data_IF_974518285636
#
_entry.id   IF_974518285636
#
_cell.length_a   1.000
_cell.length_b   1.000
_cell.length_c   1.000
_cell.angle_alpha   90.00
_cell.angle_beta   90.00
_cell.angle_gamma   90.00
#
_symmetry.space_group_name_H-M   'P 1'
#
loop_
_entity.id
_entity.type
_entity.pdbx_description
1 polymer ?
#
# COMPACT_ATOMS: atom_id res chain seq x y z
N UNK A 1 -22.80 40.23 -47.23
CA UNK A 1 -21.93 39.40 -46.27
C UNK A 1 -22.85 39.05 -45.02
N UNK A 2 -22.70 38.44 -44.64
CA UNK A 2 -22.76 38.16 -42.91
C UNK A 2 -21.68 37.60 -42.43
N UNK A 3 -20.95 37.96 -41.40
CA UNK A 3 -19.91 37.02 -41.02
C UNK A 3 -20.24 36.18 -39.97
N UNK A 4 -20.05 34.71 -40.33
CA UNK A 4 -20.29 34.00 -39.36
C UNK A 4 -19.12 34.06 -37.90
N UNK A 5 -19.72 34.41 -36.98
CA UNK A 5 -18.73 33.81 -35.96
C UNK A 5 -18.47 32.88 -35.03
N UNK A 6 -17.50 31.97 -35.91
CA UNK A 6 -16.54 30.76 -35.36
C UNK A 6 -16.04 30.47 -34.31
N UNK A 7 -16.55 30.78 -33.08
CA UNK A 7 -16.36 31.08 -31.95
C UNK A 7 -16.74 30.10 -30.62
N UNK A 8 -18.36 29.42 -30.82
CA UNK A 8 -18.68 28.72 -29.78
C UNK A 8 -19.30 27.24 -30.22
N UNK A 9 -18.30 26.21 -30.52
CA UNK A 9 -18.26 25.02 -30.39
C UNK A 9 -17.14 24.22 -30.17
N UNK A 10 -16.92 24.53 -28.88
CA UNK A 10 -16.06 23.65 -28.42
C UNK A 10 -16.51 22.87 -27.81
N UNK A 11 -16.78 21.21 -28.83
CA UNK A 11 -16.72 19.83 -28.14
C UNK A 11 -17.59 19.66 -26.34
N UNK A 12 -18.22 19.68 -26.57
CA UNK A 12 -18.46 18.77 -25.15
C UNK A 12 -18.39 17.72 -25.86
N UNK A 13 -17.39 16.98 -26.17
CA UNK A 13 -17.32 15.60 -26.02
C UNK A 13 -16.77 15.02 -24.68
N UNK A 14 -18.27 14.73 -24.13
CA UNK A 14 -18.29 14.13 -22.62
C UNK A 14 -18.00 12.80 -22.97
N UNK A 15 -16.13 12.68 -22.58
CA UNK A 15 -15.52 11.64 -22.58
C UNK A 15 -16.34 10.73 -21.60
N UNK A 16 -17.18 9.95 -22.26
CA UNK A 16 -17.05 8.33 -22.19
C UNK A 16 -15.71 7.65 -22.55
N UNK A 17 -14.39 8.14 -21.79
CA UNK A 17 -12.95 7.75 -21.59
C UNK A 17 -13.33 6.07 -21.79
N UNK A 18 -13.31 5.28 -22.76
CA UNK A 18 -13.12 3.78 -22.36
C UNK A 18 -12.45 3.84 -21.22
N UNK A 19 -12.60 2.81 -20.04
CA UNK A 19 -12.43 2.59 -19.26
C UNK A 19 -10.83 2.11 -19.80
N UNK A 20 -9.80 2.30 -19.61
CA UNK A 20 -8.43 2.06 -20.05
C UNK A 20 -8.49 0.69 -19.37
N UNK A 21 -8.65 -0.16 -20.26
CA UNK A 21 -8.53 -1.81 -20.53
C UNK A 21 -7.12 -2.37 -19.44
N UNK A 22 -6.31 -1.47 -19.11
CA UNK A 22 -4.89 -2.02 -18.25
C UNK A 22 -4.92 -1.23 -17.27
N UNK A 23 -5.44 -0.71 -16.65
CA UNK A 23 -5.48 0.28 -15.11
C UNK A 23 -6.10 -0.45 -14.32
N UNK A 24 -5.43 -0.66 -13.29
CA UNK A 24 -5.60 -1.12 -12.10
C UNK A 24 -6.88 -0.40 -11.48
N UNK A 25 -8.25 -0.79 -10.43
CA UNK A 25 -9.11 0.03 -9.61
C UNK A 25 -8.47 -0.26 -8.35
N UNK A 26 -8.50 0.95 -8.00
CA UNK A 26 -8.29 0.19 -6.29
C UNK A 26 -8.39 1.29 -5.02
N UNK A 27 -9.16 0.46 -3.61
CA UNK A 27 -9.84 1.86 -2.98
C UNK A 27 -8.74 3.00 -1.82
N UNK A 28 -8.97 4.02 -1.58
CA UNK A 28 -8.51 5.02 -1.06
C UNK A 28 -9.62 6.00 0.00
N UNK A 29 -8.88 6.09 1.20
CA UNK A 29 -9.72 6.57 2.19
C UNK A 29 -10.24 7.70 1.71
N UNK A 30 -11.35 8.67 1.62
CA UNK A 30 -11.79 9.78 1.31
C UNK A 30 -10.94 10.84 2.39
N UNK A 31 -10.19 11.48 2.03
CA UNK A 31 -9.26 12.73 2.83
C UNK A 31 -10.52 13.72 3.46
N UNK A 32 -11.50 14.34 4.71
CA UNK A 32 -11.80 15.23 3.95
C UNK A 32 -10.56 16.40 4.69
N UNK A 33 -11.27 17.38 3.84
CA UNK A 33 -10.34 18.44 4.02
C UNK A 33 -10.74 19.39 5.23
N UNK A 34 -11.22 19.31 5.83
CA UNK A 34 -11.31 20.00 7.28
C UNK A 34 -10.91 19.36 8.31
N UNK A 35 -9.70 18.03 7.77
CA UNK A 35 -9.20 17.50 9.17
C UNK A 35 -7.76 18.08 9.59
N UNK A 36 -7.74 19.28 9.21
CA UNK A 36 -6.68 20.18 9.52
C UNK A 36 -7.15 21.12 10.79
N UNK A 37 -8.13 21.32 11.42
CA UNK A 37 -8.45 21.29 12.20
C UNK A 37 -8.68 20.54 13.35
N UNK A 38 -7.47 20.15 14.13
CA UNK A 38 -7.67 19.25 15.33
C UNK A 38 -7.96 20.12 16.79
N UNK A 39 -8.49 21.05 16.78
CA UNK A 39 -8.91 22.32 18.33
C UNK A 39 -10.11 22.90 18.08
N UNK A 40 -11.46 22.18 16.97
CA UNK A 40 -12.27 22.74 17.25
C UNK A 40 -12.99 21.46 18.11
N UNK A 41 -13.37 21.97 19.57
CA UNK A 41 -14.21 21.38 20.11
C UNK A 41 -15.76 21.69 19.92
N UNK A 42 -16.27 20.73 19.99
CA UNK A 42 -17.50 20.27 20.22
C UNK A 42 -18.03 20.37 18.58
N UNK A 43 -18.30 19.30 18.21
CA UNK A 43 -19.07 18.87 17.32
C UNK A 43 -19.54 17.54 17.61
N UNK A 44 -20.87 17.36 17.50
CA UNK A 44 -22.05 15.82 17.81
C UNK A 44 -21.27 14.82 17.42
N UNK A 45 -21.34 13.35 17.76
CA UNK A 45 -20.45 11.87 17.58
C UNK A 45 -21.29 12.04 16.45
N UNK A 46 -21.39 12.27 15.29
CA UNK A 46 -21.82 11.79 13.75
C UNK A 46 -21.06 10.81 13.70
N UNK A 47 -22.35 9.80 13.18
CA UNK A 47 -22.05 8.39 13.43
C UNK A 47 -21.32 7.50 12.41
N UNK A 48 -20.12 6.63 12.98
CA UNK A 48 -19.99 5.28 12.51
C UNK A 48 -19.68 4.75 11.63
N UNK A 49 -19.38 5.55 10.35
CA UNK A 49 -19.21 4.92 8.84
C UNK A 49 -17.54 5.55 8.76
N UNK A 50 -17.14 4.46 7.29
CA UNK A 50 -15.57 5.39 6.97
C UNK A 50 -15.93 5.31 5.35
N UNK A 51 -15.67 6.76 5.30
CA UNK A 51 -16.03 7.20 3.30
C UNK A 51 -14.83 6.34 2.62
N UNK A 52 -14.67 5.52 1.49
CA UNK A 52 -13.89 5.13 0.87
C UNK A 52 -14.18 5.75 -0.82
N UNK A 53 -13.33 6.02 -1.21
CA UNK A 53 -13.11 6.06 -3.00
C UNK A 53 -12.27 5.40 -3.45
N UNK A 54 -13.64 4.90 -4.96
CA UNK A 54 -12.45 4.21 -5.58
C UNK A 54 -11.70 5.04 -6.36
N UNK A 55 -10.87 4.27 -7.01
CA UNK A 55 -9.32 5.26 -7.88
C UNK A 55 -9.09 4.30 -9.19
N UNK A 56 -9.14 4.33 -10.47
CA UNK A 56 -8.73 4.01 -11.45
C UNK A 56 -7.68 4.62 -12.31
N UNK A 57 -6.26 3.72 -12.49
CA UNK A 57 -5.16 4.13 -12.95
C UNK A 57 -4.10 3.87 -12.35
N UNK A 58 -2.61 4.30 -12.74
CA UNK A 58 -1.54 4.37 -11.97
C UNK A 58 -1.82 5.11 -11.08
N UNK A 59 -0.72 5.24 -9.50
CA UNK A 59 -0.69 5.38 -8.42
C UNK A 59 -0.56 6.96 -8.40
N UNK A 60 -0.32 7.82 -9.53
CA UNK A 60 0.23 9.01 -9.83
C UNK A 60 -0.52 9.96 -10.48
N UNK A 61 -1.22 9.03 -11.36
CA UNK A 61 -2.69 9.98 -12.48
C UNK A 61 -4.17 8.98 -12.08
N UNK A 62 -4.09 8.52 -11.10
CA UNK A 62 -5.45 8.18 -10.47
C UNK A 62 -6.65 8.89 -10.82
N UNK A 63 -7.65 8.47 -11.55
CA UNK A 63 -8.85 9.07 -11.53
C UNK A 63 -9.90 8.15 -10.57
N UNK A 64 -10.41 9.33 -10.06
CA UNK A 64 -11.73 9.02 -9.22
C UNK A 64 -12.95 7.88 -10.26
N UNK A 65 -13.40 7.16 -9.98
CA UNK A 65 -14.58 6.23 -10.77
C UNK A 65 -15.85 6.71 -9.74
N UNK A 66 -16.76 7.86 -10.71
CA UNK A 66 -17.60 8.11 -10.07
C UNK A 66 -18.89 7.13 -10.49
N UNK A 67 -18.63 6.33 -11.67
CA UNK A 67 -19.78 5.24 -11.35
C UNK A 67 -19.47 4.03 -10.97
N UNK A 68 -20.27 4.18 -9.77
CA UNK A 68 -20.06 2.62 -9.07
C UNK A 68 -21.50 1.68 -9.63
N UNK A 69 -21.97 2.30 -10.07
CA UNK A 69 -23.28 1.31 -10.58
C UNK A 69 -23.05 0.01 -10.96
N UNK A 70 -24.25 -0.88 -10.57
CA UNK A 70 -23.60 -2.66 -10.59
C UNK A 70 -22.92 -3.11 -9.76
N UNK A 71 -21.95 -2.45 -8.78
CA UNK A 71 -20.77 -2.95 -7.72
C UNK A 71 -21.46 -3.34 -6.37
N UNK A 72 -21.02 -4.18 -5.96
CA UNK A 72 -21.00 -5.22 -5.10
C UNK A 72 -19.77 -4.44 -3.92
N UNK A 73 -20.47 -4.26 -2.79
CA UNK A 73 -19.13 -4.28 -1.51
C UNK A 73 -19.31 -5.05 -0.68
N UNK A 74 -18.39 -6.02 -0.11
CA UNK A 74 -18.29 -6.70 0.56
C UNK A 74 -17.71 -6.48 2.52
N UNK A 75 -17.92 -6.93 2.79
CA UNK A 75 -17.09 -6.56 4.27
C UNK A 75 -17.02 -7.75 5.47
N UNK A 76 -15.85 -8.18 5.63
CA UNK A 76 -15.84 -9.18 5.84
C UNK A 76 -15.13 -8.79 7.64
N UNK A 77 -15.65 -9.24 8.28
CA UNK A 77 -15.26 -9.00 9.75
C UNK A 77 -14.12 -9.77 10.53
N UNK A 78 -13.72 -9.50 11.49
CA UNK A 78 -12.39 -10.38 12.28
C UNK A 78 -13.25 -12.01 12.66
N UNK A 79 -14.26 -11.87 13.09
CA UNK A 79 -15.27 -13.28 12.98
C UNK A 79 -15.37 -13.45 12.12
N UNK A 80 -15.20 -13.19 10.87
CA UNK A 80 -15.49 -14.03 9.27
C UNK A 80 -17.35 -14.17 9.10
N UNK A 81 -18.07 -12.83 9.94
CA UNK A 81 -19.07 -12.34 9.19
C UNK A 81 -18.78 -11.19 8.24
N UNK A 82 -19.84 -11.68 7.29
CA UNK A 82 -20.05 -10.82 6.47
C UNK A 82 -21.04 -9.99 6.12
N UNK A 83 -20.99 -8.47 6.13
CA UNK A 83 -21.92 -7.59 5.46
C UNK A 83 -21.46 -6.86 4.38
N UNK A 84 -22.76 -6.36 3.86
CA UNK A 84 -22.63 -5.57 2.62
C UNK A 84 -22.75 -4.72 2.87
N UNK A 85 -21.88 -3.70 2.29
CA UNK A 85 -21.17 -1.92 2.50
C UNK A 85 -21.91 -1.45 1.59
N UNK A 86 -22.22 0.02 1.81
CA UNK A 86 -23.45 0.73 0.86
C UNK A 86 -22.69 1.58 -0.19
N UNK A 87 -23.19 1.74 -1.11
CA UNK A 87 -22.39 2.29 -2.19
C UNK A 87 -23.48 3.49 -2.23
N UNK A 88 -22.64 4.91 -2.14
CA UNK A 88 -23.20 6.14 -2.14
C UNK A 88 -22.49 6.69 -3.77
N UNK A 89 -23.43 7.76 -4.08
CA UNK A 89 -23.24 7.84 -5.43
C UNK A 89 -21.94 7.67 -5.85
N UNK A 90 -20.65 8.48 -5.34
CA UNK A 90 -19.11 8.68 -5.42
C UNK A 90 -18.54 7.78 -4.49
N UNK A 91 -18.60 7.34 -3.38
CA UNK A 91 -18.02 6.89 -2.29
C UNK A 91 -18.50 5.72 -1.76
N UNK A 92 -17.85 4.52 -1.20
CA UNK A 92 -18.63 3.49 -0.52
C UNK A 92 -18.25 4.42 1.17
N UNK A 93 -19.32 3.85 1.81
CA UNK A 93 -19.60 3.19 3.31
C UNK A 93 -19.74 2.19 3.89
N UNK A 94 -18.73 2.35 4.85
CA UNK A 94 -18.36 1.17 5.51
C UNK A 94 -18.81 1.51 7.23
N UNK A 95 -19.50 0.24 7.70
CA UNK A 95 -20.11 0.54 8.81
C UNK A 95 -19.26 -0.92 9.85
N UNK A 96 -18.21 0.00 10.70
CA UNK A 96 -17.19 -1.30 11.55
C UNK A 96 -17.95 -0.66 12.92
N UNK A 97 -18.75 -1.47 13.58
CA UNK A 97 -19.05 -0.82 14.77
C UNK A 97 -18.34 -1.40 15.96
N UNK A 98 -17.36 -2.17 15.56
CA UNK A 98 -16.40 -2.84 16.90
C UNK A 98 -15.17 -2.48 16.63
N UNK A 99 -14.43 -2.65 17.50
CA UNK A 99 -12.77 -2.72 17.59
C UNK A 99 -12.22 -4.51 16.53
N UNK A 100 -10.82 -4.01 15.71
CA UNK A 100 -10.88 -4.99 15.17
C UNK A 100 -10.64 -5.05 13.50
N UNK A 101 -9.86 -5.73 12.88
CA UNK A 101 -9.35 -6.11 11.23
C UNK A 101 -10.54 -5.97 10.65
N UNK A 102 -10.72 -5.72 9.41
CA UNK A 102 -11.85 -5.55 8.51
C UNK A 102 -11.40 -6.01 7.33
N UNK A 103 -11.63 -6.15 6.73
CA UNK A 103 -11.62 -6.66 4.81
C UNK A 103 -12.77 -6.09 3.92
N UNK A 104 -12.68 -5.40 3.33
CA UNK A 104 -13.46 -4.56 2.43
C UNK A 104 -12.88 -5.24 1.11
N UNK A 105 -14.01 -6.09 0.28
CA UNK A 105 -14.14 -6.36 -1.06
C UNK A 105 -14.68 -5.06 -1.91
N UNK A 106 -14.26 -4.47 -2.99
CA UNK A 106 -15.49 -4.04 -4.28
C UNK A 106 -15.34 -4.44 -5.44
N UNK A 107 -16.42 -5.33 -5.83
CA UNK A 107 -16.59 -5.84 -7.11
C UNK A 107 -17.47 -5.18 -8.19
N UNK A 108 -16.83 -5.28 -9.29
CA UNK A 108 -17.42 -4.44 -10.45
C UNK A 108 -17.81 -5.14 -11.41
N UNK A 109 -18.82 -5.33 -12.50
CA UNK A 109 -18.80 -6.30 -14.01
C UNK A 109 -19.31 -5.79 -14.69
N UNK A 110 -18.64 -5.62 -15.78
CA UNK A 110 -19.33 -5.19 -17.26
C UNK A 110 -18.51 -5.97 -18.02
N UNK A 111 -20.02 -6.13 -19.34
CA UNK A 111 -19.59 -6.83 -20.47
C UNK A 111 -19.37 -5.84 -21.46
N UNK A 112 -18.16 -6.06 -22.38
CA UNK A 112 -17.25 -4.99 -23.13
C UNK A 112 -16.68 -6.61 -24.31
N UNK A 113 -17.04 -5.93 -25.73
CA UNK A 113 -16.72 -6.90 -26.91
C UNK A 113 -16.38 -8.15 -26.70
N UNK A 114 -17.62 -8.92 -25.99
CA UNK A 114 -18.21 -9.99 -25.51
C UNK A 114 -17.41 -10.61 -24.83
N UNK A 115 -16.62 -9.44 -23.76
CA UNK A 115 -15.63 -10.23 -22.73
C UNK A 115 -16.72 -9.28 -21.21
N UNK A 116 -17.22 -10.46 -20.76
CA UNK A 116 -16.93 -9.87 -19.16
C UNK A 116 -15.76 -9.98 -18.18
N UNK A 117 -15.86 -8.35 -18.08
CA UNK A 117 -14.97 -7.96 -17.00
C UNK A 117 -15.29 -8.22 -15.73
N UNK A 118 -14.41 -8.68 -15.01
CA UNK A 118 -14.87 -9.00 -13.75
C UNK A 118 -13.70 -8.03 -12.64
N UNK A 119 -13.86 -7.15 -12.39
CA UNK A 119 -12.55 -6.14 -11.49
C UNK A 119 -12.87 -6.02 -9.84
N UNK A 120 -12.18 -6.49 -9.45
CA UNK A 120 -12.40 -6.40 -8.10
C UNK A 120 -10.78 -6.08 -7.20
N UNK A 121 -11.34 -5.01 -6.00
CA UNK A 121 -10.15 -4.55 -5.03
C UNK A 121 -10.62 -5.25 -4.07
N UNK A 122 -9.88 -5.65 -3.07
CA UNK A 122 -9.44 -5.15 -1.46
C UNK A 122 -8.31 -4.31 -0.83
N UNK A 123 -9.34 -4.00 0.52
CA UNK A 123 -8.53 -2.84 1.40
C UNK A 123 -8.40 -3.39 2.89
N UNK A 124 -7.65 -3.76 3.45
CA UNK A 124 -7.47 -3.66 4.98
C UNK A 124 -8.04 -2.59 6.01
N UNK A 125 -9.12 -2.60 6.47
CA UNK A 125 -9.57 -1.69 7.72
C UNK A 125 -8.72 -2.17 9.11
N UNK A 126 -8.11 -1.32 9.98
CA UNK A 126 -7.59 -1.69 11.20
C UNK A 126 -8.47 -0.65 12.41
N UNK A 127 -9.79 -1.04 12.61
CA UNK A 127 -10.25 -0.09 14.03
C UNK A 127 -9.88 -0.54 15.42
N UNK A 128 -9.28 0.66 16.05
CA UNK A 128 -8.07 0.41 16.95
C UNK A 128 -8.99 0.80 17.86
N UNK A 129 -9.80 1.68 18.41
CA UNK A 129 -10.36 2.49 19.41
C UNK A 129 -12.03 2.10 19.32
N UNK A 130 -12.98 1.07 18.40
CA UNK A 130 -14.31 1.12 17.81
C UNK A 130 -14.45 2.55 17.47
N UNK A 131 -13.69 3.37 16.89
CA UNK A 131 -14.42 4.78 16.23
C UNK A 131 -13.59 4.58 15.04
N UNK A 132 -14.26 4.36 14.33
CA UNK A 132 -13.73 4.15 12.53
C UNK A 132 -13.10 4.92 12.00
N UNK A 133 -13.86 6.57 12.15
CA UNK A 133 -12.95 7.86 12.13
C UNK A 133 -11.40 7.88 12.30
N UNK A 134 -11.03 7.19 13.37
CA UNK A 134 -9.73 6.85 13.55
C UNK A 134 -9.13 5.39 13.37
N UNK A 135 -9.90 5.15 12.85
CA UNK A 135 -9.46 3.79 11.78
C UNK A 135 -8.20 3.48 11.23
N UNK A 136 -7.28 3.07 11.19
CA UNK A 136 -5.99 3.01 10.01
C UNK A 136 -6.15 2.43 8.75
N UNK A 137 -6.16 3.27 7.22
CA UNK A 137 -5.52 2.13 6.22
C UNK A 137 -4.25 1.64 6.00
N UNK A 138 -3.97 0.88 6.65
CA UNK A 138 -2.88 0.16 7.41
C UNK A 138 -2.81 -0.98 8.03
N UNK A 139 -1.84 -1.67 6.93
CA UNK A 139 -1.52 -2.84 7.47
C UNK A 139 -0.92 -3.43 9.06
N UNK A 140 -2.08 -3.18 9.94
CA UNK A 140 -1.88 -3.37 11.22
C UNK A 140 -1.76 -5.00 11.53
N UNK A 141 -0.80 -4.87 12.70
CA UNK A 141 0.02 -6.00 13.45
C UNK A 141 -0.92 -7.03 13.80
N UNK A 142 0.04 -8.10 13.63
CA UNK A 142 0.00 -9.73 14.59
C UNK A 142 0.30 -9.18 16.25
N UNK A 143 -0.46 -8.87 16.96
CA UNK A 143 -0.65 -9.20 18.24
C UNK A 143 -2.28 -8.43 18.92
N UNK A 144 -2.78 -8.24 17.87
CA UNK A 144 -4.21 -7.41 18.37
C UNK A 144 -5.25 -8.73 17.64
N UNK A 145 -5.60 -9.51 18.40
CA UNK A 145 -6.85 -10.61 18.51
C UNK A 145 -7.67 -9.94 17.26
N UNK A 146 -7.34 -11.06 16.28
CA UNK A 146 -8.10 -10.81 15.26
C UNK A 146 -7.02 -9.97 13.65
N UNK A 147 -5.95 -10.11 13.71
CA UNK A 147 -4.94 -10.00 12.63
C UNK A 147 -4.74 -11.28 11.73
N UNK A 148 -5.83 -11.60 11.20
CA UNK A 148 -5.77 -12.82 10.72
C UNK A 148 -5.27 -13.15 9.17
N UNK A 149 -4.36 -12.92 8.63
CA UNK A 149 -3.51 -13.35 7.60
C UNK A 149 -3.95 -14.87 7.44
N UNK A 150 -3.50 -15.17 6.31
CA UNK A 150 -4.24 -16.33 5.46
C UNK A 150 -5.54 -16.84 6.15
N UNK A 151 -6.51 -15.86 5.73
CA UNK A 151 -8.14 -16.30 6.13
C UNK A 151 -8.30 -16.88 5.12
N UNK A 152 -9.42 -17.92 4.77
CA UNK A 152 -9.53 -18.55 3.96
C UNK A 152 -10.07 -17.63 2.55
N UNK A 153 -10.03 -17.76 1.21
CA UNK A 153 -10.79 -17.19 0.55
C UNK A 153 -12.47 -17.15 0.17
N UNK A 154 -13.22 -15.92 0.14
CA UNK A 154 -14.39 -15.55 0.11
C UNK A 154 -15.31 -16.46 -0.63
N UNK A 155 -16.33 -17.28 -0.14
CA UNK A 155 -16.88 -18.15 -1.33
C UNK A 155 -18.12 -17.15 -2.52
N UNK A 156 -18.12 -15.90 -2.14
CA UNK A 156 -19.20 -14.68 -2.84
C UNK A 156 -18.04 -14.10 -3.73
N UNK A 157 -16.73 -14.27 -3.79
CA UNK A 157 -15.85 -13.98 -4.72
C UNK A 157 -15.05 -15.06 -5.43
N UNK A 158 -15.28 -15.09 -7.43
CA UNK A 158 -14.88 -15.97 -8.14
C UNK A 158 -13.30 -15.76 -8.20
N UNK A 159 -12.24 -14.87 -7.76
CA UNK A 159 -11.34 -14.70 -8.06
C UNK A 159 -10.37 -13.74 -6.60
N UNK A 160 -9.61 -14.22 -6.46
CA UNK A 160 -8.97 -13.62 -4.72
C UNK A 160 -7.82 -13.96 -4.84
N UNK A 161 -7.21 -12.76 -4.42
CA UNK A 161 -5.38 -12.25 -4.36
C UNK A 161 -5.63 -12.22 -2.29
N UNK A 162 -4.89 -13.47 -1.60
CA UNK A 162 -5.25 -13.04 -0.49
C UNK A 162 -3.40 -13.09 0.00
N UNK A 163 -3.49 -11.82 0.81
CA UNK A 163 -2.08 -11.55 1.56
C UNK A 163 -2.07 -12.62 2.83
N UNK A 164 0.03 -13.43 2.49
CA UNK A 164 -0.23 -14.31 3.56
C UNK A 164 0.77 -13.40 4.56
N UNK A 165 1.21 -13.75 5.54
CA UNK A 165 1.79 -12.99 6.88
C UNK A 165 3.49 -12.82 6.21
N UNK A 166 3.99 -11.52 6.51
CA UNK A 166 4.86 -11.33 5.42
C UNK A 166 5.98 -11.66 6.20
N UNK A 167 7.31 -12.16 5.62
CA UNK A 167 8.59 -12.45 6.41
C UNK A 167 9.27 -11.21 6.76
N UNK A 168 9.25 -10.59 8.01
CA UNK A 168 10.10 -9.35 8.20
C UNK A 168 11.42 -9.57 8.45
N UNK A 169 12.29 -8.84 7.99
CA UNK A 169 13.72 -8.41 8.70
C UNK A 169 13.75 -7.44 9.75
N UNK A 170 12.48 -7.23 10.29
CA UNK A 170 12.55 -6.35 11.02
C UNK A 170 11.64 -6.70 12.77
N UNK A 171 12.07 -6.47 13.60
CA UNK A 171 11.31 -6.78 15.00
C UNK A 171 10.15 -6.02 15.70
N UNK A 172 10.11 -4.74 14.83
CA UNK A 172 9.26 -3.80 14.79
C UNK A 172 7.87 -3.78 14.12
N UNK A 173 6.37 -3.84 14.73
CA UNK A 173 5.46 -3.51 15.45
C UNK A 173 4.59 -3.03 14.76
N UNK A 174 4.62 -2.78 13.51
CA UNK A 174 3.08 -2.13 13.32
C UNK A 174 2.85 -2.18 11.72
N UNK A 175 3.94 -2.36 10.92
CA UNK A 175 3.70 -1.99 9.29
C UNK A 175 4.49 -3.03 8.39
N UNK A 176 4.15 -3.09 7.36
CA UNK A 176 5.31 -3.33 6.27
C UNK A 176 6.10 -2.23 5.93
N UNK A 177 7.70 -2.52 5.70
CA UNK A 177 8.34 -2.14 5.72
C UNK A 177 9.63 -2.67 4.37
N UNK A 178 10.15 -1.66 3.95
CA UNK A 178 11.14 -1.41 2.61
C UNK A 178 11.92 -2.95 2.88
N UNK A 179 12.35 -3.66 2.07
CA UNK A 179 13.13 -5.22 2.60
C UNK A 179 12.78 -6.59 3.51
N UNK A 180 11.25 -5.87 3.60
CA UNK A 180 10.07 -6.70 3.85
C UNK A 180 9.94 -8.46 2.85
N UNK A 181 9.66 -9.43 3.10
CA UNK A 181 9.19 -10.39 1.90
C UNK A 181 7.62 -10.31 2.17
N UNK A 182 7.23 -9.82 1.57
CA UNK A 182 5.87 -9.70 0.54
C UNK A 182 5.52 -10.94 0.56
N UNK A 183 4.17 -11.79 0.88
CA UNK A 183 3.65 -12.93 -0.03
C UNK A 183 2.51 -13.12 -0.35
N UNK A 184 2.14 -13.67 -1.19
CA UNK A 184 0.37 -14.14 -1.29
C UNK A 184 0.49 -15.03 -2.27
N UNK A 185 -1.30 -15.61 -1.85
CA UNK A 185 -2.09 -16.54 -2.77
C UNK A 185 -2.88 -16.32 -3.76
N UNK A 186 -3.10 -16.48 -5.00
CA UNK A 186 -4.18 -16.49 -5.92
C UNK A 186 -5.10 -17.06 -5.94
N UNK A 187 -6.61 -17.08 -5.77
CA UNK A 187 -7.75 -18.22 -5.47
C UNK A 187 -8.64 -18.09 -6.36
N UNK A 188 -8.54 -18.86 -7.38
CA UNK A 188 -10.20 -18.95 -8.54
C UNK A 188 -11.38 -20.07 -8.12
N UNK A 189 -12.53 -19.36 -7.74
CA UNK A 189 -13.32 -20.31 -7.05
C UNK A 189 -13.13 -21.02 -5.71
N UNK A 190 -12.40 -20.40 -5.09
CA UNK A 190 -11.89 -21.09 -3.80
C UNK A 190 -10.49 -22.02 -3.92
N UNK A 191 -10.45 -22.33 -4.56
CA UNK A 191 -9.06 -23.32 -5.47
C UNK A 191 -7.88 -22.33 -5.25
N UNK A 192 -6.89 -22.98 -5.27
CA UNK A 192 -5.52 -22.43 -5.48
C UNK A 192 -5.10 -22.13 -6.78
N UNK A 193 -4.61 -20.44 -7.57
CA UNK A 193 -4.26 -21.08 -8.75
C UNK A 193 -2.86 -20.68 -8.99
N UNK A 194 -2.12 -21.77 -9.20
CA UNK A 194 -0.63 -21.66 -8.52
C UNK A 194 0.22 -21.13 -9.72
N UNK A 195 -0.73 -20.88 -11.14
CA UNK A 195 0.14 -20.49 -12.41
C UNK A 195 0.00 -18.80 -12.60
N UNK A 196 -0.53 -17.97 -11.92
CA UNK A 196 -1.27 -16.56 -12.02
C UNK A 196 -0.18 -15.87 -11.24
N UNK A 197 0.76 -14.72 -12.71
CA UNK A 197 1.77 -14.43 -11.94
C UNK A 197 0.88 -12.86 -11.53
N UNK A 198 1.58 -12.48 -10.34
CA UNK A 198 1.68 -11.54 -9.95
C UNK A 198 2.18 -10.33 -10.10
N UNK A 199 1.36 -8.90 -10.65
CA UNK A 199 1.90 -7.43 -11.40
C UNK A 199 2.01 -6.51 -10.14
N UNK A 200 3.44 -6.05 -9.57
CA UNK A 200 3.41 -5.50 -8.56
C UNK A 200 3.92 -3.91 -9.30
N UNK A 201 3.76 -3.09 -8.54
CA UNK A 201 3.88 -1.10 -9.27
C UNK A 201 3.75 -0.10 -7.45
N UNK A 202 4.98 0.30 -7.66
CA UNK A 202 5.09 1.21 -6.29
C UNK A 202 4.92 2.50 -7.27
N UNK A 203 4.93 3.99 -6.11
CA UNK A 203 4.33 5.09 -6.51
C UNK A 203 5.18 5.45 -6.99
N UNK A 204 6.84 5.51 -6.77
CA UNK A 204 8.36 5.67 -7.59
C UNK A 204 8.13 5.36 -8.76
N UNK A 205 7.13 4.38 -9.23
CA UNK A 205 7.23 3.62 -10.67
C UNK A 205 7.62 2.38 -11.04
N UNK A 206 8.39 1.78 -9.61
CA UNK A 206 8.78 0.64 -9.99
C UNK A 206 7.97 -0.55 -10.45
N UNK A 207 8.40 -1.24 -10.93
CA UNK A 207 7.17 -2.39 -11.56
C UNK A 207 8.12 -3.59 -11.70
N UNK A 208 7.29 -4.72 -11.59
CA UNK A 208 7.49 -5.99 -11.29
C UNK A 208 6.77 -7.07 -11.76
N UNK A 209 7.17 -7.94 -12.83
CA UNK A 209 6.27 -9.12 -12.51
C UNK A 209 6.99 -10.45 -11.62
N UNK A 210 6.02 -11.08 -11.07
CA UNK A 210 6.35 -12.32 -10.07
C UNK A 210 6.12 -13.44 -10.64
N UNK A 211 6.82 -14.26 -10.75
CA UNK A 211 6.05 -15.64 -11.22
C UNK A 211 5.48 -16.42 -9.59
N UNK A 212 4.45 -17.18 -9.67
CA UNK A 212 4.67 -17.72 -8.79
C UNK A 212 5.62 -19.40 -8.73
N UNK A 213 5.69 -19.73 -7.25
CA UNK A 213 6.27 -21.05 -6.99
C UNK A 213 5.31 -22.14 -7.34
N UNK A 214 5.94 -23.68 -7.20
CA UNK A 214 5.87 -24.60 -7.29
C UNK A 214 4.52 -24.87 -6.34
N UNK A 215 4.18 -24.36 -5.12
CA UNK A 215 3.59 -24.41 -4.31
C UNK A 215 2.06 -22.75 -4.18
N UNK A 216 2.31 -22.35 -5.77
CA UNK A 216 1.32 -21.07 -5.95
C UNK A 216 1.61 -19.93 -5.19
N UNK A 217 2.69 -20.53 -4.14
CA UNK A 217 3.22 -18.82 -3.45
C UNK A 217 4.03 -17.87 -4.26
N UNK A 218 3.62 -16.79 -3.90
CA UNK A 218 3.88 -15.69 -5.13
C UNK A 218 4.92 -14.86 -3.55
N UNK A 219 6.58 -14.84 -3.95
CA UNK A 219 7.16 -14.01 -2.92
C UNK A 219 7.83 -13.18 -3.48
N UNK A 220 7.98 -11.91 -2.91
CA UNK A 220 8.95 -10.72 -3.28
C UNK A 220 9.54 -9.90 -1.90
N UNK A 221 10.49 -9.41 -2.02
CA UNK A 221 10.69 -8.00 -1.12
C UNK A 221 10.88 -7.12 -1.62
N UNK A 222 9.91 -6.51 -1.05
CA UNK A 222 9.52 -5.07 -1.01
C UNK A 222 10.94 -3.94 -0.97
N UNK A 223 10.49 -3.45 -2.81
CA UNK A 223 11.92 -2.42 -3.16
C UNK A 223 12.08 -1.60 -2.34
N UNK A 224 13.35 -1.23 -2.47
CA UNK A 224 13.54 0.14 -1.33
C UNK A 224 13.77 1.21 -2.08
N UNK A 225 12.67 1.75 -1.25
CA UNK A 225 12.27 3.43 -1.99
C UNK A 225 13.98 4.37 -1.94
N UNK A 226 14.45 4.69 -2.93
CA UNK A 226 15.89 4.84 -3.45
C UNK A 226 15.58 6.38 -2.67
N UNK A 227 16.50 6.50 -1.64
CA UNK A 227 17.57 7.87 -1.15
C UNK A 227 17.06 9.09 -1.74
N UNK A 228 15.92 9.46 -1.11
CA UNK A 228 15.38 10.88 -1.02
C UNK A 228 16.57 11.59 -0.29
N UNK A 229 16.45 12.40 -0.85
CA UNK A 229 18.15 13.78 -0.36
C UNK A 229 17.88 13.59 1.06
N UNK A 230 18.89 13.53 2.48
CA UNK A 230 18.69 13.49 3.13
C UNK A 230 18.34 14.58 4.44
N UNK A 231 17.98 15.82 3.65
CA UNK A 231 17.62 16.80 3.84
C UNK A 231 16.27 17.11 5.01
N UNK A 232 15.56 15.66 4.35
CA UNK A 232 13.79 15.72 4.81
C UNK A 232 13.67 14.19 5.39
N UNK A 233 14.54 14.62 6.04
CA UNK A 233 14.12 12.80 6.95
C UNK A 233 13.12 12.45 7.62
N UNK A 234 12.00 12.85 7.39
CA UNK A 234 10.24 12.64 7.59
C UNK A 234 10.44 11.12 7.32
N UNK A 235 10.13 10.66 7.87
CA UNK A 235 9.53 8.78 7.75
C UNK A 235 8.17 9.12 6.45
N UNK A 236 8.81 8.92 4.82
CA UNK A 236 8.04 8.68 3.71
C UNK A 236 7.40 7.16 3.60
N UNK A 237 6.12 7.17 3.61
CA UNK A 237 4.91 6.06 3.48
C UNK A 237 4.89 6.41 1.82
N UNK A 238 5.71 5.30 1.05
CA UNK A 238 5.41 4.87 -0.24
C UNK A 238 3.96 3.77 -0.37
N UNK A 239 3.12 3.88 -1.63
CA UNK A 239 2.43 3.26 -1.42
C UNK A 239 2.33 2.10 -2.75
N UNK A 240 1.86 1.35 -3.10
CA UNK A 240 1.72 0.03 -3.61
C UNK A 240 1.00 -0.59 -4.23
N UNK A 241 0.33 -1.34 -5.46
CA UNK A 241 -0.61 -2.19 -6.03
C UNK A 241 0.06 -3.21 -6.11
N UNK A 242 -0.73 -4.25 -6.10
CA UNK A 242 -0.79 -5.73 -5.75
C UNK A 242 -1.54 -6.13 -7.18
N UNK A 243 -1.29 -6.70 -8.42
CA UNK A 243 -2.40 -6.75 -9.36
C UNK A 243 -2.37 -8.57 -9.72
N UNK A 244 -3.72 -9.26 -9.87
CA UNK A 244 -3.49 -10.58 -10.42
C UNK A 244 -4.61 -10.14 -11.87
N UNK A 245 -4.22 -10.68 -12.77
CA UNK A 245 -5.30 -10.68 -13.80
C UNK A 245 -5.01 -12.10 -14.57
N UNK A 246 -6.24 -12.99 -14.63
CA UNK A 246 -6.78 -14.56 -15.18
C UNK A 246 -8.00 -14.27 -16.05
N UNK A 247 -7.96 -15.31 -17.54
CA UNK A 247 -8.86 -15.20 -18.37
C UNK A 247 -9.43 -16.77 -18.67
N UNK A 248 -10.26 -16.26 -18.53
CA UNK A 248 -10.98 -18.03 -19.14
C UNK A 248 -12.43 -18.09 -20.01
N UNK A 249 -12.00 -18.84 -20.90
CA UNK A 249 -12.42 -19.15 -22.06
C UNK A 249 -14.15 -19.40 -21.38
N UNK A 250 -15.00 -18.95 -20.95
CA UNK A 250 -16.68 -19.00 -20.21
C UNK A 250 -17.54 -18.29 -21.17
N UNK A 251 -18.21 -18.88 -21.82
CA UNK A 251 -19.69 -17.67 -22.57
C UNK A 251 -20.82 -18.02 -20.95
N UNK A 252 -21.69 -16.97 -21.86
CA UNK A 252 -22.72 -17.00 -20.96
C UNK A 252 -23.66 -15.36 -20.59
N UNK A 253 -24.63 -15.08 -19.90
CA UNK A 253 -24.95 -13.70 -20.36
C UNK A 253 -25.27 -13.18 -19.12
N UNK A 254 -24.84 -11.67 -18.66
CA UNK A 254 -24.57 -10.85 -17.66
C UNK A 254 -25.71 -9.46 -17.95
N UNK A 255 -26.46 -9.22 -17.65
CA UNK A 255 -27.66 -7.93 -17.50
C UNK A 255 -27.82 -8.18 -19.32
N UNK A 256 -28.30 -9.52 -19.46
CA UNK A 256 -29.05 -8.89 -21.06
C UNK A 256 -28.04 -9.15 -22.12
N UNK A 257 -26.46 -9.42 -22.52
CA UNK A 257 -25.54 -9.29 -22.66
C UNK A 257 -24.60 -10.23 -22.67
N UNK A 258 -24.72 -11.16 -23.65
CA UNK A 258 -23.88 -12.07 -23.94
C UNK A 258 -22.16 -12.13 -24.13
N UNK A 259 -21.60 -13.20 -23.43
CA UNK A 259 -20.17 -12.54 -23.17
C UNK A 259 -19.17 -14.03 -23.97
N UNK A 260 -18.64 -14.14 -23.96
CA UNK A 260 -17.74 -15.74 -24.61
C UNK A 260 -16.27 -16.10 -23.59
N UNK A 261 -16.15 -14.95 -23.15
CA UNK A 261 -14.97 -15.12 -22.25
C UNK A 261 -15.22 -14.37 -20.84
N UNK A 262 -14.01 -14.53 -19.87
CA UNK A 262 -14.58 -13.82 -18.68
C UNK A 262 -13.18 -13.59 -18.14
N UNK A 263 -12.53 -11.93 -18.47
CA UNK A 263 -11.72 -11.39 -17.84
C UNK A 263 -11.68 -11.13 -16.20
N UNK A 264 -10.86 -11.95 -15.49
CA UNK A 264 -10.68 -11.26 -13.97
C UNK A 264 -9.49 -10.64 -13.69
N UNK A 265 -9.50 -9.53 -12.73
CA UNK A 265 -8.43 -8.30 -12.18
C UNK A 265 -9.18 -8.25 -10.99
N UNK A 266 -8.35 -8.92 -10.02
CA UNK A 266 -8.34 -7.91 -9.03
C UNK A 266 -6.69 -7.37 -8.10
N UNK A 267 -7.09 -6.12 -8.05
CA UNK A 267 -6.23 -5.73 -7.42
C UNK A 267 -6.03 -5.33 -4.97
N UNK A 268 -4.84 -4.84 -4.51
CA UNK A 268 -4.53 -4.61 -3.35
C UNK A 268 -3.60 -3.34 -3.22
N UNK A 269 -4.15 -2.37 -2.77
CA UNK A 269 -3.39 -1.81 -2.43
C UNK A 269 -2.59 -1.39 -1.14
N UNK A 270 -1.66 -1.63 -1.04
CA UNK A 270 -0.84 -1.50 0.59
C UNK A 270 0.31 -0.20 0.25
N UNK A 271 0.40 0.08 1.64
CA UNK A 271 1.30 0.79 2.50
C UNK A 271 2.76 0.81 2.81
N UNK A 272 3.79 0.66 2.82
CA UNK A 272 4.97 0.40 3.61
C UNK A 272 5.99 1.78 3.13
N UNK A 273 7.05 1.73 4.59
CA UNK A 273 7.93 2.74 4.72
C UNK A 273 9.57 2.22 4.73
N UNK A 274 9.98 3.35 5.05
CA UNK A 274 11.91 2.92 4.68
C UNK A 274 11.94 2.14 6.05
N UNK A 275 12.94 0.88 5.85
CA UNK A 275 13.50 0.83 6.84
C UNK A 275 13.83 1.37 8.08
N UNK A 276 13.69 1.26 9.38
CA UNK A 276 13.99 1.53 10.45
C UNK A 276 15.14 1.49 10.49
N UNK A 277 15.98 0.11 10.06
CA UNK A 277 17.27 -0.38 11.04
C UNK A 277 18.71 0.39 9.62
N UNK A 278 17.99 1.14 8.84
CA UNK A 278 19.07 1.52 7.56
C UNK A 278 19.49 2.88 8.02
N UNK A 279 18.74 3.90 9.26
CA UNK A 279 19.28 4.95 9.35
C UNK A 279 20.05 4.49 10.64
N UNK A 280 19.66 3.59 11.70
CA UNK A 280 20.82 2.89 12.68
C UNK A 280 22.17 3.23 12.21
N UNK A 281 22.28 2.07 11.11
CA UNK A 281 23.39 1.67 10.77
C UNK A 281 24.89 2.91 10.48
N UNK A 282 24.02 4.24 9.86
CA UNK A 282 24.80 5.10 9.46
C UNK A 282 25.23 5.55 10.95
N UNK A 283 24.92 5.93 12.05
CA UNK A 283 24.99 6.61 13.39
C UNK A 283 26.03 5.79 13.53
N UNK A 284 26.02 4.42 13.66
CA UNK A 284 26.85 3.57 14.34
C UNK A 284 28.07 3.35 13.66
N UNK A 285 28.17 3.57 12.48
CA UNK A 285 29.63 3.78 12.08
C UNK A 285 29.91 5.10 12.03
N UNK A 286 29.64 6.04 11.75
CA UNK A 286 30.00 7.75 12.84
C UNK A 286 30.42 7.38 14.30
N UNK A 287 29.72 6.81 14.81
CA UNK A 287 30.23 6.77 16.15
C UNK A 287 31.52 5.87 16.68
N UNK A 288 32.04 4.53 15.50
CA UNK A 288 32.79 4.19 15.60
C UNK A 288 34.21 4.85 15.22
N UNK A 289 33.99 5.48 14.04
CA UNK A 289 34.91 5.95 13.71
C UNK A 289 35.22 7.12 14.11
N UNK A 290 34.81 8.21 15.19
CA UNK A 290 34.81 9.37 15.90
C UNK A 290 35.74 8.44 17.27
N UNK A 291 34.91 7.21 17.67
CA UNK A 291 35.71 6.81 18.84
C UNK A 291 36.88 5.93 18.42
N UNK A 292 37.66 6.07 16.82
CA UNK A 292 39.21 5.09 16.67
C UNK A 292 39.78 6.23 16.61
N UNK A 293 38.90 7.56 16.00
CA UNK A 293 39.92 8.96 16.02
C UNK A 293 40.23 9.58 17.38
N UNK A 294 39.30 9.51 18.20
CA UNK A 294 39.90 9.88 19.63
C UNK A 294 40.81 9.35 20.51
N UNK A 295 40.83 7.35 20.25
CA UNK A 295 41.84 6.66 20.62
C UNK A 295 42.95 6.94 20.18
N UNK A 296 42.83 7.18 18.52
CA UNK A 296 44.09 7.54 17.93
C UNK A 296 45.16 9.05 18.62
N UNK A 297 44.05 9.70 18.48
CA UNK A 297 44.41 11.19 19.00
C UNK A 297 45.04 11.62 20.68
N UNK A 298 44.56 10.80 21.24
CA UNK A 298 44.91 10.38 22.60
C UNK A 298 46.23 9.25 22.48
N UNK A 299 46.48 8.03 22.01
CA UNK A 299 47.12 7.54 21.61
C UNK A 299 48.86 8.16 20.99
N UNK A 300 48.56 9.34 20.51
CA UNK A 300 49.69 10.45 20.02
C UNK A 300 49.62 11.31 21.20
N UNK A 301 48.92 12.03 21.55
CA UNK A 301 48.91 12.85 22.64
C UNK A 301 49.93 12.32 23.88
N UNK A 302 50.03 10.93 24.12
CA UNK A 302 50.18 10.46 25.40
C UNK A 302 51.73 10.24 24.81
N UNK A 303 51.74 8.94 23.59
CA UNK A 303 52.94 9.19 23.32
C UNK A 303 54.14 10.24 22.99
N UNK A 304 53.64 11.64 23.01
CA UNK A 304 54.07 13.15 22.74
C UNK A 304 54.64 13.57 23.67
N UNK A 305 53.98 13.49 25.02
CA UNK A 305 53.72 13.67 26.41
C UNK A 305 55.28 12.74 26.98
N UNK A 306 55.45 11.67 26.80
CA UNK A 306 56.21 11.22 27.38
C UNK A 306 57.60 10.84 26.55
N UNK A 307 57.35 11.20 25.22
CA UNK A 307 58.61 12.15 24.52
C UNK A 307 59.54 13.50 25.08
N UNK A 308 58.71 13.88 25.48
CA UNK A 308 58.99 15.21 26.62
C UNK A 308 60.62 14.90 27.59
N UNK A 309 61.40 14.83 26.99
CA UNK A 309 62.41 14.47 27.62
C UNK A 309 62.75 16.24 28.85
N UNK A 310 63.04 15.94 29.90
CA UNK A 310 63.35 16.90 30.71
C UNK A 310 64.61 17.57 30.29
N UNK A 311 65.01 19.02 29.90
CA UNK A 311 66.17 19.20 29.17
C UNK A 311 67.23 18.86 30.65
N UNK A 312 67.94 18.00 30.02
CA UNK A 312 69.67 17.04 30.18
C UNK A 312 70.35 18.92 30.55
N UNK A 313 70.31 18.91 31.60
CA UNK A 313 71.54 19.82 32.35
C UNK A 313 72.67 19.82 31.90
N UNK A 314 73.17 20.50 31.02
CA UNK A 314 74.46 20.61 30.20
C UNK A 314 75.39 20.88 31.17
N UNK A 315 76.54 20.50 32.04
CA UNK A 315 76.88 21.02 32.89
C UNK A 315 78.44 21.67 31.77
N UNK A 316 78.76 22.46 31.55
CA UNK A 316 79.53 23.03 30.48
C UNK A 316 81.22 22.93 31.93
N UNK A 317 81.88 22.24 31.77
CA UNK A 317 83.36 22.02 32.35
C UNK A 317 84.08 22.73 31.64
N UNK A 318 84.34 23.99 32.11
CA UNK A 318 85.30 24.99 30.99
C UNK A 318 86.99 24.51 31.90
N UNK A 319 87.86 23.94 30.64
CA UNK A 319 89.05 23.62 31.45
C UNK A 319 89.97 24.89 30.83
#
# INVERSE_FOLDING_TARGET
MKTFNLKSTIFIVLLFLPIILNASIWIEEKKNDDSASCCSGGSEKKIGYKELIVKNGNLQDAVHVSDLNSSKVLVRDFDDSLANGKILDNFIEVATPNKGSYHIFFEQKNVENDVLNVVATTIRVYNKDANIQDSVLKEIRGRTVGSHYDKPPLKELDFEVVMLKPIRKHQINCCLWSGDIARFKIYYRGVSADKIPLKVFTQTGWNSFVQPGEDGLISFEIPRTTYEKAQDSKRTSEKMIVEANYTVDESGEYLGKQYSKIKYSMSMPLTFSSSPLEYSSQLSGFYVVIGVMLVFSLGIYYYRRKKKKEPKEIWFDEK
#
